data_IF_503275441747
#
_entry.id   IF_503275441747
#
_cell.length_a   1.000
_cell.length_b   1.000
_cell.length_c   1.000
_cell.angle_alpha   90.00
_cell.angle_beta   90.00
_cell.angle_gamma   90.00
#
_symmetry.space_group_name_H-M   'P 1'
#
loop_
_entity.id
_entity.type
_entity.pdbx_description
1 polymer ?
#
# COMPACT_ATOMS: atom_id res chain seq x y z
N UNK A 1 23.88 10.41 -46.97
CA UNK A 1 22.83 9.52 -47.12
C UNK A 1 22.87 8.83 -45.40
N UNK A 2 22.30 8.55 -44.88
CA UNK A 2 21.74 7.87 -43.39
C UNK A 2 22.52 6.97 -42.81
N UNK A 3 22.64 7.58 -41.34
CA UNK A 3 21.90 7.94 -40.60
C UNK A 3 21.66 7.18 -39.42
N UNK A 4 21.78 7.56 -38.23
CA UNK A 4 22.46 7.06 -36.36
C UNK A 4 21.07 7.05 -36.15
N UNK A 5 20.62 5.87 -35.35
CA UNK A 5 19.54 5.92 -34.41
C UNK A 5 19.97 4.13 -33.69
N UNK A 6 20.41 4.31 -32.96
CA UNK A 6 20.49 3.94 -31.38
C UNK A 6 20.98 4.11 -30.09
N UNK A 7 20.89 5.19 -29.56
CA UNK A 7 21.13 5.77 -27.99
C UNK A 7 20.11 6.19 -26.95
N UNK A 8 18.78 6.34 -27.10
CA UNK A 8 17.92 7.40 -26.62
C UNK A 8 17.24 6.90 -25.23
N UNK A 9 17.08 5.01 -25.27
CA UNK A 9 15.95 4.96 -24.61
C UNK A 9 16.62 4.28 -23.07
N UNK A 10 18.01 4.10 -23.07
CA UNK A 10 18.04 3.41 -22.12
C UNK A 10 18.50 4.56 -21.00
N UNK A 11 19.04 5.40 -20.83
CA UNK A 11 19.22 6.17 -20.21
C UNK A 11 18.17 7.34 -19.42
N UNK A 12 16.84 6.51 -20.21
CA UNK A 12 15.66 7.63 -19.28
C UNK A 12 14.81 6.74 -18.47
N UNK A 13 14.96 5.57 -19.00
CA UNK A 13 14.28 4.23 -17.59
C UNK A 13 15.61 4.35 -16.66
N UNK A 14 16.64 4.29 -16.80
CA UNK A 14 18.02 4.41 -15.90
C UNK A 14 17.43 5.27 -15.05
N UNK A 15 17.11 6.54 -15.45
CA UNK A 15 17.09 7.76 -14.61
C UNK A 15 16.04 7.49 -13.66
N UNK A 16 14.36 7.01 -14.38
CA UNK A 16 13.87 7.06 -13.87
C UNK A 16 13.59 5.86 -12.72
N UNK A 17 14.30 4.77 -12.49
CA UNK A 17 14.47 3.73 -11.56
C UNK A 17 15.44 4.70 -10.10
N UNK A 18 16.39 5.02 -11.26
CA UNK A 18 17.32 5.53 -9.65
C UNK A 18 16.90 6.96 -9.24
N UNK A 19 15.76 7.34 -9.49
CA UNK A 19 14.64 8.44 -8.92
C UNK A 19 13.61 7.91 -8.25
N UNK A 20 13.12 6.57 -8.49
CA UNK A 20 12.14 6.23 -7.61
C UNK A 20 12.69 5.28 -6.41
N UNK A 21 13.91 4.84 -6.79
CA UNK A 21 14.64 3.86 -5.30
C UNK A 21 15.21 5.28 -4.60
N UNK A 22 15.56 6.24 -4.82
CA UNK A 22 16.08 7.87 -4.32
C UNK A 22 15.03 7.86 -3.44
N UNK A 23 13.52 8.03 -3.99
CA UNK A 23 12.68 8.13 -3.21
C UNK A 23 11.64 7.26 -2.08
N UNK A 24 11.85 6.28 -2.68
CA UNK A 24 11.90 4.96 -1.50
C UNK A 24 12.67 4.98 -0.59
N UNK A 25 14.08 5.60 -0.62
CA UNK A 25 14.91 5.22 0.47
C UNK A 25 14.98 6.65 1.21
N UNK A 26 14.35 7.66 1.08
CA UNK A 26 14.58 9.06 1.53
C UNK A 26 12.35 8.94 2.55
N UNK A 27 11.83 7.95 2.11
CA UNK A 27 10.33 7.80 2.62
C UNK A 27 10.95 6.38 3.92
N UNK A 28 11.27 6.26 3.71
CA UNK A 28 12.36 4.68 4.77
C UNK A 28 12.84 5.75 5.61
N UNK A 29 13.76 6.23 5.23
CA UNK A 29 14.92 7.60 5.90
C UNK A 29 13.68 8.06 7.35
N UNK A 30 13.01 8.37 6.64
CA UNK A 30 12.02 8.96 7.09
C UNK A 30 11.09 8.51 8.48
N UNK A 31 10.30 7.37 7.57
CA UNK A 31 9.92 6.63 8.71
C UNK A 31 10.37 6.21 10.20
N UNK A 32 11.81 5.66 9.70
CA UNK A 32 12.61 5.18 10.39
C UNK A 32 13.19 6.30 11.73
N UNK A 33 13.39 7.75 11.03
CA UNK A 33 13.17 9.28 11.52
C UNK A 33 12.36 9.16 13.06
N UNK A 34 10.85 9.09 12.80
CA UNK A 34 9.87 9.10 12.99
C UNK A 34 9.40 7.78 14.10
N UNK A 35 10.01 6.86 13.99
CA UNK A 35 10.35 5.46 14.66
C UNK A 35 11.17 5.87 16.16
N UNK A 36 12.01 6.31 16.02
CA UNK A 36 12.84 6.95 16.65
C UNK A 36 12.56 7.89 17.52
N UNK A 37 11.79 9.13 17.38
CA UNK A 37 11.45 10.36 17.79
C UNK A 37 10.27 9.60 18.64
N UNK A 38 9.23 9.04 18.19
CA UNK A 38 7.99 8.07 18.79
C UNK A 38 8.92 7.38 19.81
N UNK A 39 10.05 6.35 19.73
CA UNK A 39 10.60 6.15 21.09
C UNK A 39 11.02 6.84 22.00
N UNK A 40 11.85 7.49 21.57
CA UNK A 40 12.19 8.97 22.32
C UNK A 40 11.26 9.91 23.24
N UNK A 41 10.03 10.37 22.63
CA UNK A 41 9.67 11.17 22.99
C UNK A 41 7.93 10.74 22.86
N UNK A 42 7.25 11.01 21.70
CA UNK A 42 5.84 10.54 21.93
C UNK A 42 5.32 10.50 20.44
N UNK A 43 4.20 9.68 19.96
CA UNK A 43 3.41 8.94 18.86
C UNK A 43 3.43 10.75 17.84
N UNK A 44 2.76 11.37 19.38
CA UNK A 44 2.75 13.18 18.55
C UNK A 44 3.76 13.84 17.74
N UNK A 45 5.26 13.60 18.68
CA UNK A 45 6.35 13.94 17.95
C UNK A 45 7.01 13.40 16.43
N UNK A 46 6.71 12.24 15.95
CA UNK A 46 6.59 11.70 15.34
C UNK A 46 5.21 12.14 14.14
N UNK A 47 4.47 12.34 14.84
CA UNK A 47 3.33 12.26 13.33
C UNK A 47 3.54 13.99 13.04
N UNK A 48 4.10 14.80 14.17
CA UNK A 48 4.43 16.54 13.61
C UNK A 48 5.52 16.61 12.55
N UNK A 49 6.30 15.60 12.88
CA UNK A 49 7.74 15.92 12.26
C UNK A 49 7.24 15.52 11.04
N UNK A 50 6.66 14.30 10.73
CA UNK A 50 5.99 13.71 9.33
C UNK A 50 4.82 15.08 8.80
N UNK A 51 3.99 15.00 9.00
CA UNK A 51 3.41 16.18 8.46
C UNK A 51 4.14 17.20 8.09
N UNK A 52 5.04 18.03 9.00
CA UNK A 52 5.70 19.39 8.63
C UNK A 52 6.99 19.20 7.70
N UNK A 53 7.01 17.79 7.55
CA UNK A 53 8.65 18.01 6.39
C UNK A 53 8.21 17.51 5.22
N UNK A 54 6.61 16.79 5.07
CA UNK A 54 5.92 16.70 3.96
C UNK A 54 5.80 17.82 3.29
N UNK A 55 5.02 19.06 4.68
CA UNK A 55 4.67 20.75 4.05
C UNK A 55 5.79 21.07 3.34
N UNK A 56 7.12 21.33 4.35
CA UNK A 56 8.23 21.90 3.53
C UNK A 56 8.39 21.15 2.34
N UNK A 57 8.38 19.95 1.90
CA UNK A 57 8.94 19.44 0.70
C UNK A 57 8.23 19.96 -0.73
N UNK A 58 6.49 20.02 -0.19
CA UNK A 58 5.77 20.65 -1.01
C UNK A 58 5.70 22.05 -1.45
N UNK A 59 6.20 22.82 -0.14
CA UNK A 59 6.46 24.64 -0.48
C UNK A 59 8.03 24.55 -1.41
N UNK A 60 9.00 23.77 -1.41
CA UNK A 60 10.05 23.95 -1.68
C UNK A 60 9.52 23.27 -3.28
N UNK A 61 8.91 22.43 -3.38
CA UNK A 61 8.23 21.61 -5.18
C UNK A 61 8.06 23.02 -5.42
N UNK A 62 6.72 23.64 -4.97
CA UNK A 62 5.78 24.69 -5.23
C UNK A 62 6.81 25.76 -5.90
N UNK A 63 7.99 26.43 -5.28
CA UNK A 63 9.03 27.00 -5.72
C UNK A 63 9.59 26.38 -6.84
N UNK A 64 10.04 25.36 -6.47
CA UNK A 64 11.11 25.08 -7.76
C UNK A 64 10.10 24.64 -9.17
N UNK A 65 8.92 24.76 -9.00
CA UNK A 65 7.85 24.19 -10.08
C UNK A 65 7.49 25.86 -10.88
N UNK A 66 7.45 26.55 -10.22
CA UNK A 66 6.51 28.12 -10.50
C UNK A 66 8.10 28.53 -11.51
N UNK A 67 9.33 27.85 -11.10
CA UNK A 67 10.29 28.25 -12.05
C UNK A 67 10.67 26.96 -13.31
N UNK A 68 10.37 26.16 -12.85
CA UNK A 68 10.28 24.81 -14.27
C UNK A 68 8.98 24.44 -14.66
N UNK A 69 8.44 24.80 -16.01
CA UNK A 69 7.69 24.78 -16.58
C UNK A 69 8.13 23.03 -17.10
N UNK A 70 8.22 22.16 -16.49
CA UNK A 70 8.62 21.20 -17.11
C UNK A 70 8.64 20.10 -16.02
N UNK A 71 7.18 19.34 -15.60
CA UNK A 71 6.63 17.97 -14.36
C UNK A 71 6.08 17.28 -15.14
N UNK A 72 6.46 17.08 -16.86
CA UNK A 72 5.76 16.08 -17.68
C UNK A 72 6.69 14.83 -17.00
N UNK A 73 6.12 14.14 -15.67
CA UNK A 73 6.47 12.65 -15.16
C UNK A 73 4.97 12.26 -15.40
N UNK A 74 5.07 10.96 -15.93
CA UNK A 74 4.30 10.16 -16.13
C UNK A 74 2.43 10.04 -16.25
N UNK A 75 2.38 10.85 -17.33
CA UNK A 75 1.09 10.58 -17.73
C UNK A 75 0.78 9.54 -18.47
N UNK A 76 0.56 7.91 -17.37
CA UNK A 76 0.09 6.90 -18.10
C UNK A 76 -1.28 6.74 -18.70
N UNK A 77 -2.27 7.95 -18.14
CA UNK A 77 -3.56 7.97 -18.71
C UNK A 77 -4.66 7.60 -17.49
N UNK A 78 -3.66 6.60 -16.64
CA UNK A 78 -4.55 6.43 -15.55
C UNK A 78 -4.55 6.48 -14.66
N UNK A 79 -5.61 6.83 -13.67
CA UNK A 79 -5.75 7.31 -11.88
C UNK A 79 -4.58 6.90 -11.27
N UNK A 80 -4.22 7.56 -10.18
CA UNK A 80 -2.91 7.29 -9.60
C UNK A 80 -3.68 6.85 -8.09
N UNK A 81 -3.04 5.35 -8.07
CA UNK A 81 -4.24 4.75 -6.68
C UNK A 81 -3.34 5.12 -5.06
N UNK A 82 -4.12 5.31 -4.18
CA UNK A 82 -3.41 5.22 -2.51
C UNK A 82 -4.07 4.49 -2.30
N UNK A 83 -3.55 3.13 -1.38
CA UNK A 83 -4.25 2.48 -0.65
C UNK A 83 -3.73 2.80 0.94
N UNK A 84 -4.94 3.26 1.76
CA UNK A 84 -4.37 3.40 3.20
C UNK A 84 -4.53 2.16 4.43
N UNK A 85 -3.73 2.46 4.72
CA UNK A 85 -3.70 0.66 6.10
C UNK A 85 -3.26 1.56 7.57
N UNK A 86 -3.61 1.22 8.28
CA UNK A 86 -3.06 1.47 9.64
C UNK A 86 -1.64 0.92 9.67
N UNK A 87 -1.28 -0.57 9.58
CA UNK A 87 -0.24 -1.39 9.51
C UNK A 87 0.52 -2.07 8.31
N UNK A 88 1.33 -2.44 8.26
CA UNK A 88 1.79 -3.71 7.07
C UNK A 88 2.09 -4.93 7.59
N UNK A 89 1.27 -5.37 9.06
CA UNK A 89 0.82 -5.95 9.57
C UNK A 89 0.78 -7.58 8.82
N UNK A 90 0.74 -8.71 9.72
CA UNK A 90 0.30 -9.88 8.62
C UNK A 90 -1.28 -10.35 9.79
N UNK A 91 -2.13 -9.91 8.83
CA UNK A 91 -3.65 -9.58 9.13
C UNK A 91 -3.72 -9.95 7.76
N UNK A 92 -5.51 -10.76 7.49
CA UNK A 92 -5.58 -11.21 6.41
C UNK A 92 -6.29 -9.72 5.30
N UNK A 93 -6.56 -8.61 5.86
CA UNK A 93 -7.24 -7.52 5.13
C UNK A 93 -5.70 -6.68 4.73
N UNK A 94 -4.89 -6.99 5.72
CA UNK A 94 -3.39 -6.11 5.38
C UNK A 94 -2.85 -6.94 4.07
N UNK A 95 -2.60 -8.26 4.15
CA UNK A 95 -2.26 -9.13 2.46
C UNK A 95 -3.19 -8.55 1.39
N UNK A 96 -4.26 -8.77 1.73
CA UNK A 96 -5.46 -8.36 0.65
C UNK A 96 -4.91 -7.18 0.06
N UNK A 97 -4.70 -5.85 0.89
CA UNK A 97 -4.48 -4.57 0.40
C UNK A 97 -2.58 -4.55 -0.22
N UNK A 98 -1.86 -5.51 0.23
CA UNK A 98 -0.37 -5.77 -0.67
C UNK A 98 -0.49 -6.48 -2.00
N UNK A 99 -2.08 -7.20 -1.89
CA UNK A 99 -1.81 -8.33 -3.19
C UNK A 99 -2.54 -7.33 -4.47
N UNK A 100 -3.73 -6.61 -3.74
CA UNK A 100 -4.32 -5.55 -4.87
C UNK A 100 -3.15 -4.66 -5.38
N UNK A 101 -2.18 -3.94 -4.57
CA UNK A 101 -1.63 -3.26 -4.38
C UNK A 101 -0.45 -3.25 -5.48
N UNK A 102 0.34 -4.54 -5.25
CA UNK A 102 1.20 -5.49 -6.43
C UNK A 102 0.16 -5.94 -7.82
N UNK A 103 -1.00 -6.35 -7.78
CA UNK A 103 -1.46 -6.12 -8.96
C UNK A 103 -2.00 -4.83 -9.65
N UNK A 104 -2.12 -4.15 -9.33
CA UNK A 104 -2.49 -2.80 -9.60
C UNK A 104 -1.16 -1.93 -10.19
N UNK A 105 -0.23 -2.32 -10.09
CA UNK A 105 1.57 -1.66 -10.07
C UNK A 105 1.84 -2.72 -11.53
N UNK A 106 1.76 -3.97 -11.14
CA UNK A 106 1.27 -5.05 -12.60
C UNK A 106 1.10 -4.20 -13.58
N UNK A 107 0.01 -3.89 -13.59
CA UNK A 107 -0.95 -3.02 -14.46
C UNK A 107 -0.58 -1.70 -15.39
N UNK A 108 0.18 -1.72 -14.68
CA UNK A 108 0.59 0.10 -14.87
C UNK A 108 0.03 0.92 -14.43
N UNK A 109 -0.75 0.84 -13.41
CA UNK A 109 -1.13 1.78 -12.12
C UNK A 109 -0.15 2.64 -11.42
N UNK A 110 -0.09 3.66 -11.21
CA UNK A 110 0.68 4.23 -10.13
C UNK A 110 -0.03 4.05 -8.57
N UNK A 111 0.52 3.36 -7.62
CA UNK A 111 0.35 3.11 -6.53
C UNK A 111 1.28 3.41 -5.23
N UNK A 112 0.41 3.94 -4.14
CA UNK A 112 0.92 4.49 -3.63
C UNK A 112 0.51 3.91 -2.09
N UNK A 113 1.09 3.52 -1.19
CA UNK A 113 0.96 3.35 0.11
C UNK A 113 0.83 4.07 1.03
N UNK A 114 0.04 4.15 1.77
CA UNK A 114 0.06 4.96 2.88
C UNK A 114 -0.40 4.09 4.40
N UNK A 115 0.33 3.64 5.06
CA UNK A 115 0.72 3.48 6.76
C UNK A 115 0.23 4.92 7.39
N UNK A 116 -1.06 4.64 8.44
CA UNK A 116 -1.33 5.64 8.98
C UNK A 116 -0.70 5.79 10.03
N UNK A 117 -0.32 4.63 10.67
CA UNK A 117 0.16 4.29 12.09
C UNK A 117 1.69 4.07 11.85
N UNK A 118 2.56 3.10 11.54
CA UNK A 118 3.91 2.34 11.36
C UNK A 118 3.57 1.34 9.97
N UNK A 119 5.09 1.60 9.75
CA UNK A 119 5.22 0.43 8.66
C UNK A 119 5.55 -1.25 9.54
N UNK A 120 4.98 -2.07 8.49
CA UNK A 120 5.28 -3.12 9.61
C UNK A 120 6.28 -4.53 8.37
N UNK A 121 6.26 -6.21 8.73
CA UNK A 121 6.94 -6.92 8.40
C UNK A 121 6.51 -7.03 6.35
N UNK A 122 5.40 -6.83 6.22
CA UNK A 122 4.53 -7.14 4.91
C UNK A 122 5.34 -6.38 4.07
N UNK A 123 6.00 -4.58 4.68
CA UNK A 123 6.74 -3.73 3.86
C UNK A 123 7.65 -5.13 2.40
N UNK A 124 8.22 -5.81 3.05
CA UNK A 124 9.11 -7.01 2.18
C UNK A 124 8.31 -7.46 1.02
N UNK A 125 7.37 -8.14 1.26
CA UNK A 125 6.70 -7.95 0.29
C UNK A 125 5.70 -7.12 -1.07
N UNK A 126 6.08 -6.04 -0.81
CA UNK A 126 5.60 -4.75 -1.57
C UNK A 126 6.79 -4.47 -2.31
N UNK A 127 6.33 -4.93 -3.89
CA UNK A 127 7.63 -4.28 -5.04
C UNK A 127 8.65 -3.41 -4.63
N UNK A 128 8.82 -2.93 -5.20
CA UNK A 128 9.74 -1.76 -5.35
C UNK A 128 9.00 -0.70 -5.96
N UNK A 129 8.95 -1.06 -7.16
CA UNK A 129 8.16 -0.07 -7.86
C UNK A 129 6.61 0.86 -6.72
N UNK A 130 5.99 0.03 -5.60
CA UNK A 130 5.12 0.79 -4.99
C UNK A 130 6.14 1.65 -4.23
N UNK A 131 5.23 2.60 -4.08
CA UNK A 131 5.77 3.48 -3.01
C UNK A 131 5.17 3.24 -1.79
N UNK A 132 5.69 3.19 -0.78
CA UNK A 132 5.37 2.77 0.62
C UNK A 132 5.64 4.27 1.27
N UNK A 133 4.87 4.89 1.98
CA UNK A 133 5.38 6.22 3.24
C UNK A 133 4.35 5.81 4.53
N UNK A 134 5.17 6.29 5.55
CA UNK A 134 3.98 6.63 6.97
C UNK A 134 3.85 7.78 7.05
N UNK A 135 2.70 8.68 6.76
CA UNK A 135 2.01 9.70 7.15
C UNK A 135 0.28 9.45 8.57
N UNK A 136 0.28 10.18 9.19
CA UNK A 136 -0.80 10.64 9.94
C UNK A 136 -1.81 10.61 9.93
N UNK A 137 -2.52 10.21 9.96
CA UNK A 137 -4.12 10.22 9.70
C UNK A 137 -4.52 11.37 9.30
N UNK A 138 -4.24 12.17 10.16
CA UNK A 138 -4.81 13.75 10.12
C UNK A 138 -4.15 14.65 9.49
N UNK A 139 -3.01 14.28 8.86
CA UNK A 139 -2.74 15.15 7.69
C UNK A 139 -2.55 14.43 6.23
N UNK A 140 -3.27 14.42 5.23
CA UNK A 140 -3.38 13.55 4.02
C UNK A 140 -2.30 13.95 3.04
N UNK A 141 -1.34 14.39 3.20
CA UNK A 141 -0.36 15.03 2.02
C UNK A 141 0.14 14.16 1.87
N UNK A 142 -0.04 13.34 0.74
CA UNK A 142 0.55 12.58 0.09
C UNK A 142 1.05 12.94 -1.89
N UNK A 143 2.11 12.69 -2.32
CA UNK A 143 2.84 13.16 -3.46
C UNK A 143 2.15 11.68 -4.48
N UNK A 144 1.42 12.24 -5.32
CA UNK A 144 1.10 11.37 -6.42
C UNK A 144 1.08 12.58 -7.93
N UNK A 145 0.99 11.54 -8.78
CA UNK A 145 0.94 12.17 -10.34
C UNK A 145 -0.49 13.09 -10.25
N UNK A 146 -0.17 14.00 -11.04
CA UNK A 146 -0.99 14.42 -11.61
C UNK A 146 -1.97 13.71 -12.28
N UNK A 147 -3.69 14.03 -12.05
CA UNK A 147 -4.58 14.15 -12.78
C UNK A 147 -5.50 13.40 -11.62
N UNK A 148 -6.81 12.47 -12.20
CA UNK A 148 -7.43 11.55 -11.62
C UNK A 148 -6.93 10.59 -10.50
N UNK A 149 -7.34 10.46 -9.01
CA UNK A 149 -6.69 9.70 -8.13
C UNK A 149 -8.08 8.90 -7.28
N UNK A 150 -7.43 7.75 -7.00
CA UNK A 150 -8.73 7.09 -6.26
C UNK A 150 -8.05 6.58 -5.16
N UNK A 151 -8.72 6.76 -3.93
CA UNK A 151 -8.14 6.20 -2.43
C UNK A 151 -8.86 5.19 -2.55
N UNK A 152 -8.54 3.86 -1.72
CA UNK A 152 -8.54 2.80 -1.23
C UNK A 152 -8.81 3.13 0.27
N UNK A 153 -9.35 3.17 1.17
CA UNK A 153 -9.29 2.90 2.40
C UNK A 153 -9.99 1.44 3.01
N UNK A 154 -9.50 0.95 4.23
CA UNK A 154 -10.36 0.28 5.36
C UNK A 154 -11.69 0.50 5.47
N UNK A 155 -11.76 0.49 6.73
CA UNK A 155 -13.23 0.70 7.76
C UNK A 155 -12.60 0.69 9.31
N UNK A 156 -11.79 0.91 9.80
CA UNK A 156 -11.19 1.58 10.81
C UNK A 156 -10.84 3.25 10.93
N UNK A 157 -11.22 3.85 11.77
CA UNK A 157 -11.43 5.15 12.55
C UNK A 157 -10.50 6.32 11.83
N UNK A 158 -9.43 5.51 11.89
CA UNK A 158 -7.74 6.69 11.46
C UNK A 158 -7.64 5.90 9.54
N UNK A 159 -8.13 5.42 9.13
CA UNK A 159 -8.04 4.91 7.93
C UNK A 159 -9.10 5.50 7.05
N UNK A 160 -10.35 6.19 7.54
CA UNK A 160 -11.51 6.89 7.29
C UNK A 160 -11.63 8.00 7.88
N UNK A 161 -10.69 8.12 8.59
CA UNK A 161 -10.23 9.85 8.99
C UNK A 161 -9.40 10.36 7.67
N UNK A 162 -8.40 9.40 7.70
CA UNK A 162 -7.77 9.79 6.78
C UNK A 162 -8.27 10.38 5.36
N UNK A 163 -9.19 9.42 4.89
CA UNK A 163 -9.56 9.39 3.44
C UNK A 163 -10.35 10.42 3.48
N UNK A 164 -11.18 10.52 4.48
CA UNK A 164 -12.67 11.56 4.60
C UNK A 164 -11.72 13.15 4.52
N UNK A 165 -10.50 13.46 4.81
CA UNK A 165 -9.73 14.86 4.61
C UNK A 165 -9.35 14.25 3.48
N UNK A 166 -8.67 13.74 2.60
CA UNK A 166 -8.08 13.61 1.65
C UNK A 166 -8.93 13.69 0.35
N UNK A 167 -9.94 13.26 0.10
CA UNK A 167 -10.99 13.17 -0.87
C UNK A 167 -11.56 14.53 -0.78
N UNK A 168 -11.19 15.60 0.82
CA UNK A 168 -11.89 16.96 0.37
C UNK A 168 -10.66 17.84 -0.36
N UNK A 169 -9.96 17.44 -0.24
CA UNK A 169 -8.48 18.17 -0.66
C UNK A 169 -8.97 18.43 -2.22
N UNK A 170 -9.26 17.55 -2.84
CA UNK A 170 -9.88 17.85 -4.48
C UNK A 170 -10.65 16.97 -4.88
N UNK A 171 -11.68 18.40 -6.00
CA UNK A 171 -12.91 17.61 -7.14
C UNK A 171 -12.43 16.03 -7.76
N UNK A 172 -11.30 16.04 -8.29
CA UNK A 172 -10.66 14.82 -9.14
C UNK A 172 -10.05 13.30 -8.47
N UNK A 173 -10.55 14.08 -6.97
CA UNK A 173 -9.88 12.11 -6.25
C UNK A 173 -11.35 11.74 -6.13
N UNK A 174 -11.75 10.23 -5.91
CA UNK A 174 -12.46 9.58 -5.36
C UNK A 174 -11.93 8.67 -4.27
N UNK A 175 -13.09 7.92 -3.24
CA UNK A 175 -13.34 7.27 -1.93
C UNK A 175 -13.29 5.79 -2.21
N UNK A 176 -12.62 5.17 -2.05
CA UNK A 176 -13.73 3.71 -2.33
C UNK A 176 -13.26 2.95 -0.92
N UNK A 177 -14.29 2.43 0.07
CA UNK A 177 -13.88 1.55 1.26
C UNK A 177 -14.09 0.71 0.92
N UNK A 178 -12.79 -0.02 1.58
CA UNK A 178 -12.68 -2.01 1.28
C UNK A 178 -13.21 -2.37 2.76
N UNK A 179 -14.62 -2.54 2.66
CA UNK A 179 -15.25 -3.12 4.06
C UNK A 179 -14.46 -4.79 4.28
N UNK A 180 -14.15 -4.87 5.08
CA UNK A 180 -13.63 -6.06 6.10
C UNK A 180 -13.59 -6.76 7.39
N UNK A 181 -14.16 -5.75 7.97
CA UNK A 181 -14.53 -5.95 9.27
C UNK A 181 -16.00 -7.11 9.02
N UNK A 182 -15.74 -8.53 9.97
CA UNK A 182 -17.20 -9.51 9.37
C UNK A 182 -18.53 -8.69 10.21
N UNK A 183 -19.14 -8.87 9.31
CA UNK A 183 -20.73 -8.48 10.05
C UNK A 183 -20.95 -9.08 10.90
N UNK A 184 -21.79 -8.65 11.68
CA UNK A 184 -22.67 -9.15 13.18
C UNK A 184 -23.83 -9.49 12.89
N UNK A 185 -24.46 -10.36 12.90
CA UNK A 185 -25.69 -10.80 12.69
C UNK A 185 -26.67 -9.90 13.38
N UNK A 186 -26.84 -9.67 14.53
CA UNK A 186 -27.58 -8.96 15.22
C UNK A 186 -27.27 -7.43 15.75
N UNK A 187 -26.19 -6.92 15.76
CA UNK A 187 -25.64 -5.91 15.70
C UNK A 187 -24.84 -4.67 14.93
N UNK A 188 -25.34 -3.48 15.20
CA UNK A 188 -24.00 -2.45 13.97
C UNK A 188 -22.83 -2.73 15.03
N UNK A 189 -21.65 -2.91 13.73
CA UNK A 189 -20.38 -3.49 13.89
C UNK A 189 -19.47 -1.92 13.89
N UNK A 190 -20.01 -0.77 13.45
CA UNK A 190 -19.55 0.69 13.05
C UNK A 190 -20.32 1.74 14.34
N UNK A 191 -19.04 2.63 15.02
CA UNK A 191 -19.41 3.40 14.96
C UNK A 191 -21.12 4.42 14.58
N UNK A 192 -21.33 5.29 14.77
CA UNK A 192 -22.65 6.55 13.93
C UNK A 192 -21.78 7.20 13.65
N UNK A 193 -20.56 7.73 13.57
CA UNK A 193 -19.48 8.48 13.28
C UNK A 193 -19.34 8.03 12.18
N UNK A 194 -18.43 6.92 12.17
CA UNK A 194 -17.25 5.89 11.35
C UNK A 194 -18.80 6.02 10.22
N UNK A 195 -19.57 5.20 10.59
CA UNK A 195 -20.99 4.89 9.76
C UNK A 195 -20.76 6.69 9.09
N UNK A 196 -21.50 7.53 9.59
CA UNK A 196 -21.54 8.87 8.88
C UNK A 196 -20.59 9.33 8.08
N UNK A 197 -19.38 9.29 7.98
CA UNK A 197 -18.11 9.48 7.62
C UNK A 197 -17.95 9.00 6.46
N UNK A 198 -18.53 6.89 5.94
CA UNK A 198 -17.81 6.09 4.92
C UNK A 198 -19.34 6.44 4.00
N UNK A 199 -20.31 6.81 4.61
CA UNK A 199 -21.30 7.54 3.48
C UNK A 199 -21.49 8.52 2.69
N UNK A 200 -19.82 8.92 2.72
CA UNK A 200 -19.31 10.32 1.64
C UNK A 200 -18.70 9.81 0.60
N UNK A 201 -18.06 8.44 1.23
CA UNK A 201 -17.68 7.62 -0.04
C UNK A 201 -18.27 7.51 -1.49
N UNK A 202 -17.35 6.97 -2.25
CA UNK A 202 -17.73 6.99 -3.56
C UNK A 202 -18.14 6.04 -3.90
N UNK A 203 -17.85 4.76 -3.35
CA UNK A 203 -18.26 3.41 -3.18
C UNK A 203 -17.37 2.63 -1.97
N UNK A 204 -17.87 1.09 -2.25
CA UNK A 204 -17.72 -0.20 -1.90
C UNK A 204 -17.12 -1.05 -2.36
N UNK A 205 -16.07 -1.45 -1.48
CA UNK A 205 -15.23 -3.11 -2.32
C UNK A 205 -15.73 -3.88 -0.73
N UNK A 206 -17.06 -4.80 -1.12
CA UNK A 206 -16.99 -6.11 -0.03
C UNK A 206 -16.66 -7.24 -0.65
N UNK A 207 -16.58 -8.48 -0.02
CA UNK A 207 -15.85 -9.63 0.13
C UNK A 207 -17.10 -10.27 -1.04
N UNK A 208 -18.33 -10.57 -0.65
CA UNK A 208 -19.35 -11.15 -0.83
C UNK A 208 -20.72 -10.09 -1.51
N UNK A 209 -21.78 -10.58 -1.79
CA UNK A 209 -22.95 -10.29 -2.14
C UNK A 209 -23.55 -10.22 -0.81
N UNK A 210 -23.66 -11.63 0.40
CA UNK A 210 -24.38 -11.35 1.46
C UNK A 210 -23.65 -10.46 2.23
N UNK A 211 -22.19 -9.99 2.33
CA UNK A 211 -21.08 -9.32 3.15
C UNK A 211 -22.09 -7.86 3.27
N UNK A 212 -22.44 -7.06 2.01
CA UNK A 212 -22.84 -5.98 1.59
C UNK A 212 -24.44 -6.05 2.54
N UNK A 213 -24.93 -7.28 2.21
CA UNK A 213 -26.61 -7.14 2.56
C UNK A 213 -26.66 -7.04 4.20
N UNK A 214 -25.84 -8.20 4.75
CA UNK A 214 -25.63 -7.72 6.32
C UNK A 214 -25.12 -6.54 6.84
N UNK A 215 -23.75 -5.92 6.06
CA UNK A 215 -23.19 -4.52 6.60
C UNK A 215 -24.58 -3.22 6.51
N UNK A 216 -25.34 -3.57 5.53
CA UNK A 216 -26.48 -2.24 5.04
C UNK A 216 -27.66 -2.79 5.60
N UNK A 217 -27.79 -4.05 6.18
CA UNK A 217 -28.99 -3.89 7.33
C UNK A 217 -28.98 -3.09 8.63
N UNK A 218 -27.28 -3.05 9.10
CA UNK A 218 -27.31 -2.23 10.36
C UNK A 218 -26.78 -0.45 10.13
N UNK A 219 -26.43 -0.47 9.15
CA UNK A 219 -25.50 0.61 8.81
C UNK A 219 -26.72 1.16 7.36
N UNK A 220 -26.63 2.47 7.42
CA UNK A 220 -27.06 3.41 6.23
C UNK A 220 -25.65 3.90 5.34
N UNK A 221 -25.17 2.80 5.27
CA UNK A 221 -24.40 3.16 3.86
C UNK A 221 -24.76 3.12 2.77
N UNK A 222 -24.45 4.05 1.56
CA UNK A 222 -24.92 4.76 0.19
C UNK A 222 -24.03 3.98 -0.70
N UNK A 223 -24.21 4.15 -2.12
CA UNK A 223 -23.23 4.69 -2.93
C UNK A 223 -23.03 2.93 -3.81
N UNK A 224 -22.07 3.19 -5.00
CA UNK A 224 -21.61 2.19 -5.37
C UNK A 224 -21.26 0.88 -4.78
N UNK A 225 -21.45 -0.27 -4.94
CA UNK A 225 -20.77 -1.72 -4.21
C UNK A 225 -20.13 -2.04 -5.96
N UNK A 226 -18.53 -2.72 -5.05
CA UNK A 226 -17.97 -3.31 -5.89
C UNK A 226 -18.09 -4.77 -5.13
N UNK A 227 -18.27 -6.07 -5.82
CA UNK A 227 -17.88 -7.66 -5.18
C UNK A 227 -16.29 -8.01 -5.60
N UNK A 228 -15.61 -7.89 -4.47
CA UNK A 228 -14.36 -8.48 -5.23
C UNK A 228 -13.66 -9.91 -3.82
N UNK A 229 -14.22 -10.81 -4.11
CA UNK A 229 -13.97 -11.99 -3.13
C UNK A 229 -12.62 -12.05 -2.69
N UNK A 230 -11.82 -12.48 -1.82
CA UNK A 230 -10.55 -12.58 -1.30
C UNK A 230 -9.98 -14.14 -2.42
N UNK A 231 -9.14 -13.10 -3.27
CA UNK A 231 -8.13 -14.06 -3.97
C UNK A 231 -7.47 -14.77 -3.31
N UNK A 232 -7.10 -16.04 -3.41
CA UNK A 232 -5.85 -16.81 -2.48
C UNK A 232 -5.02 -16.42 -3.86
N UNK A 233 -3.66 -16.33 -3.22
CA UNK A 233 -2.19 -16.35 -4.43
C UNK A 233 -2.88 -17.88 -5.10
N UNK A 234 -2.42 -18.00 -6.19
CA UNK A 234 -2.50 -19.61 -6.40
C UNK A 234 -0.93 -19.66 -6.01
N UNK A 235 -0.84 -21.30 -5.29
CA UNK A 235 0.58 -21.73 -4.91
C UNK A 235 1.09 -22.11 -6.57
N UNK A 236 1.78 -21.61 -6.96
CA UNK A 236 2.13 -21.44 -8.42
C UNK A 236 2.91 -21.11 -9.25
N UNK A 237 2.53 -19.56 -9.14
CA UNK A 237 2.76 -18.50 -9.79
C UNK A 237 4.57 -18.49 -9.30
N UNK A 238 5.34 -19.15 -10.47
CA UNK A 238 7.05 -18.98 -9.93
C UNK A 238 7.41 -17.22 -9.85
N UNK A 239 8.06 -17.03 -9.37
CA UNK A 239 8.63 -16.35 -9.10
C UNK A 239 9.49 -15.38 -10.67
N UNK A 240 9.32 -14.15 -10.79
CA UNK A 240 10.14 -14.16 -12.08
C UNK A 240 11.52 -13.93 -11.90
N UNK A 241 12.33 -14.87 -12.38
CA UNK A 241 14.25 -15.16 -12.28
C UNK A 241 14.44 -14.13 -13.45
N UNK A 242 15.01 -12.95 -12.55
CA UNK A 242 15.82 -11.68 -13.38
C UNK A 242 16.74 -12.66 -13.93
N UNK A 243 17.16 -13.82 -14.68
CA UNK A 243 18.55 -13.81 -15.27
C UNK A 243 18.29 -14.85 -16.46
N UNK A 244 16.87 -15.79 -16.63
CA UNK A 244 16.79 -16.36 -17.90
C UNK A 244 16.76 -15.86 -19.43
N UNK A 245 17.99 -15.35 -19.74
CA UNK A 245 18.13 -15.15 -20.97
C UNK A 245 17.84 -16.57 -21.58
N UNK A 246 17.32 -16.63 -22.76
CA UNK A 246 16.90 -17.62 -23.48
C UNK A 246 18.60 -17.65 -24.42
N UNK A 247 19.34 -19.32 -23.50
CA UNK A 247 20.52 -19.38 -24.63
C UNK A 247 20.48 -20.54 -25.01
N UNK A 248 20.22 -20.63 -25.81
CA UNK A 248 19.74 -22.17 -27.17
C UNK A 248 21.23 -22.82 -26.47
N UNK A 249 21.59 -24.18 -25.78
CA UNK A 249 21.93 -25.34 -25.98
C UNK A 249 23.25 -25.75 -27.24
N UNK A 250 23.72 -25.75 -27.45
CA UNK A 250 24.68 -27.60 -27.08
C UNK A 250 25.94 -27.71 -27.00
N UNK A 251 25.46 -28.75 -26.21
CA UNK A 251 27.10 -30.06 -25.93
C UNK A 251 27.78 -30.39 -24.82
N UNK A 252 27.23 -31.70 -24.64
CA UNK A 252 28.26 -32.62 -23.42
C UNK A 252 29.20 -32.47 -22.29
N UNK A 253 29.46 -33.45 -21.40
CA UNK A 253 29.48 -34.84 -20.66
C UNK A 253 30.38 -34.73 -19.26
N UNK A 254 29.71 -35.75 -18.97
CA UNK A 254 30.52 -36.65 -17.93
C UNK A 254 30.00 -35.84 -16.19
N UNK A 255 29.17 -36.86 -15.57
CA UNK A 255 29.60 -37.96 -14.35
C UNK A 255 30.07 -37.46 -13.38
N UNK A 256 30.22 -37.70 -12.12
CA UNK A 256 29.36 -39.07 -11.87
C UNK A 256 29.81 -38.95 -10.22
N UNK A 257 28.34 -40.00 -9.49
CA UNK A 257 28.70 -40.01 -8.31
C UNK A 257 28.16 -39.46 -7.16
N UNK A 258 27.48 -39.52 -6.11
CA UNK A 258 26.61 -40.67 -5.45
C UNK A 258 26.39 -40.60 -3.98
N UNK A 259 25.40 -40.55 -2.95
CA UNK A 259 25.01 -41.05 -1.99
C UNK A 259 25.29 -39.36 -0.86
N UNK A 260 24.60 -39.69 0.07
CA UNK A 260 24.16 -40.43 1.10
C UNK A 260 22.57 -39.65 1.95
N UNK A 261 22.11 -39.97 2.30
CA UNK A 261 20.54 -40.23 3.20
C UNK A 261 20.90 -40.88 4.29
N UNK A 262 20.52 -41.70 5.63
CA UNK A 262 19.37 -41.23 6.18
C UNK A 262 19.73 -39.95 7.25
N UNK A 263 18.77 -39.97 7.96
CA UNK A 263 17.92 -39.76 8.99
C UNK A 263 17.95 -39.82 10.24
N UNK A 264 17.42 -39.15 11.35
CA UNK A 264 16.56 -38.69 11.79
C UNK A 264 16.32 -37.81 13.61
N UNK A 265 15.78 -37.26 14.10
CA UNK A 265 14.83 -37.05 15.27
C UNK A 265 14.65 -35.73 16.16
N UNK A 266 13.83 -35.50 16.44
CA UNK A 266 13.86 -34.29 17.79
C UNK A 266 12.43 -33.83 17.82
N UNK A 267 11.38 -34.05 18.20
CA UNK A 267 10.20 -33.67 18.55
C UNK A 267 10.37 -32.97 19.90
N UNK A 268 9.62 -31.76 20.51
CA UNK A 268 9.32 -30.86 21.87
C UNK A 268 8.56 -30.01 21.48
N UNK A 269 7.31 -30.22 22.16
CA UNK A 269 6.36 -29.26 22.13
C UNK A 269 6.46 -28.01 23.29
N UNK A 270 5.86 -27.25 22.69
CA UNK A 270 5.82 -26.47 23.50
C UNK A 270 4.23 -25.58 23.14
N UNK A 271 2.80 -25.58 24.24
CA UNK A 271 1.86 -24.45 24.07
C UNK A 271 1.78 -23.96 24.38
N UNK A 272 0.59 -22.92 24.11
CA UNK A 272 0.71 -21.50 23.74
C UNK A 272 0.87 -20.46 25.10
N UNK A 273 1.12 -18.97 24.53
CA UNK A 273 1.23 -17.73 26.21
C UNK A 273 -0.33 -17.29 25.57
N UNK A 274 -1.52 -17.24 26.25
CA UNK A 274 -2.39 -16.39 26.07
C UNK A 274 -1.82 -14.95 26.90
N UNK A 275 -2.53 -14.31 27.04
CA UNK A 275 -2.50 -12.78 27.20
C UNK A 275 -1.86 -11.59 27.21
N UNK A 276 -2.19 -10.65 26.10
CA UNK A 276 -1.83 -9.62 26.40
C UNK A 276 -3.00 -8.38 25.65
N UNK A 277 -3.82 -7.17 26.58
CA UNK A 277 -4.16 -5.66 25.73
C UNK A 277 -5.45 -5.98 25.33
N UNK A 278 -6.28 -5.98 26.93
CA UNK A 278 -7.40 -5.30 26.82
C UNK A 278 -7.43 -4.12 27.55
N UNK A 279 -8.28 -2.69 26.92
CA UNK A 279 -8.08 -1.06 27.65
C UNK A 279 -7.55 -0.66 26.88
N UNK A 280 -8.29 0.57 25.78
CA UNK A 280 -8.18 1.84 25.39
C UNK A 280 -9.65 2.43 25.73
N UNK A 281 -10.24 2.64 26.53
CA UNK A 281 -11.32 3.12 26.63
C UNK A 281 -10.94 4.90 26.53
N UNK A 282 -11.70 5.46 25.94
CA UNK A 282 -11.69 6.96 25.49
C UNK A 282 -12.67 7.63 26.83
N UNK A 283 -12.11 8.49 27.48
CA UNK A 283 -12.49 9.87 27.64
C UNK A 283 -11.98 10.65 27.36
#
# INVERSE_FOLDING_TARGET
MTGADAHVTGSTHEGAVAAAQHDRNRDLARANAALLLEHQHSVHHADVYLAATKLVERLQRSKRAAGSSAAAGHRTGLPAIVIVTNRLVYGGAERQKALLATELDRRGYPVTIVCVQRFGPLINEIPHSVRVVRQPWWAPIVDIPAGPAVLISGDTNTETGFATLWRAAAKSRRWLVAAHIPPEDNRPIYSRPLTAAMRRADGFIVLAQRHWEMLTAHHRLGGRRFVAPNGVAAAGDPAPDPGRRSAAAPGDALADRRAQEPAPVGRSAGRPHRDAMEALDFR
#
